data_IF_967941109346
#
_entry.id   IF_967941109346
#
_cell.length_a   1.000
_cell.length_b   1.000
_cell.length_c   1.000
_cell.angle_alpha   90.00
_cell.angle_beta   90.00
_cell.angle_gamma   90.00
#
_symmetry.space_group_name_H-M   'P 1'
#
loop_
_entity.id
_entity.type
_entity.pdbx_description
1 polymer ?
#
# COMPACT_ATOMS: atom_id res chain seq x y z
N UNK A 1 14.19 23.40 -0.16
CA UNK A 1 14.21 22.20 -1.20
C UNK A 1 12.72 21.24 -1.20
N UNK A 2 12.39 21.24 -2.04
CA UNK A 2 10.71 20.76 -2.27
C UNK A 2 10.74 19.32 -2.11
N UNK A 3 10.17 18.69 -0.81
CA UNK A 3 10.13 17.79 0.29
C UNK A 3 8.82 16.89 -0.44
N UNK A 4 9.19 16.28 -1.69
CA UNK A 4 8.34 15.74 -2.67
C UNK A 4 7.93 14.08 -1.95
N UNK A 5 6.81 13.43 -1.43
CA UNK A 5 7.05 12.03 -0.86
C UNK A 5 6.03 11.67 -2.26
N UNK A 6 6.85 10.43 -2.75
CA UNK A 6 6.78 9.76 -4.00
C UNK A 6 5.51 8.77 -2.86
N UNK A 7 4.40 8.61 -3.53
CA UNK A 7 3.82 6.81 -3.28
C UNK A 7 3.39 6.49 -4.02
N UNK A 8 3.85 4.90 -4.20
CA UNK A 8 3.19 4.22 -4.68
C UNK A 8 2.63 3.68 -4.26
N UNK A 9 0.55 3.32 -4.36
CA UNK A 9 -0.21 2.26 -3.62
C UNK A 9 0.04 0.79 -4.55
N UNK A 10 -0.07 0.27 -3.92
CA UNK A 10 -0.24 -1.37 -4.38
C UNK A 10 -1.34 -2.46 -3.28
N UNK A 11 -2.70 -1.84 -3.75
CA UNK A 11 -3.26 -3.13 -3.84
C UNK A 11 -2.94 -4.85 -3.72
N UNK A 12 -1.65 -4.79 -4.59
CA UNK A 12 -1.92 -6.33 -4.49
C UNK A 12 -0.26 -6.89 -5.53
N UNK A 13 0.42 -7.85 -5.47
CA UNK A 13 1.30 -8.15 -5.42
C UNK A 13 2.00 -9.14 -6.57
N UNK A 14 1.06 -9.73 -7.22
CA UNK A 14 1.23 -10.00 -8.93
C UNK A 14 0.70 -9.13 -9.79
N UNK A 15 1.29 -9.49 -10.75
CA UNK A 15 1.04 -8.79 -12.12
C UNK A 15 -0.58 -9.38 -12.26
N UNK A 16 -0.94 -10.16 -12.26
CA UNK A 16 -2.24 -10.65 -13.11
C UNK A 16 -3.26 -10.34 -11.81
N UNK A 17 -3.22 -10.21 -10.40
CA UNK A 17 -4.27 -9.69 -9.96
C UNK A 17 -4.27 -8.36 -9.95
N UNK A 18 -3.04 -7.65 -10.16
CA UNK A 18 -3.18 -6.16 -10.75
C UNK A 18 -3.92 -5.93 -11.95
N UNK A 19 -3.71 -6.55 -12.82
CA UNK A 19 -4.78 -6.69 -13.54
C UNK A 19 -5.99 -6.78 -14.25
N UNK A 20 -6.17 -7.59 -13.27
CA UNK A 20 -8.02 -7.76 -12.72
C UNK A 20 -8.26 -6.82 -12.23
N UNK A 21 -7.77 -6.32 -10.63
CA UNK A 21 -8.34 -5.50 -9.70
C UNK A 21 -8.21 -4.05 -10.72
N UNK A 22 -7.42 -3.86 -11.55
CA UNK A 22 -6.97 -2.15 -12.22
C UNK A 22 -7.04 -2.83 -13.41
N UNK A 23 -7.96 -2.84 -14.51
CA UNK A 23 -7.98 -2.81 -15.69
C UNK A 23 -7.67 -1.54 -15.92
N UNK A 24 -6.49 -0.78 -15.95
CA UNK A 24 -5.62 0.33 -16.88
C UNK A 24 -4.21 0.35 -16.72
N UNK A 25 -3.75 1.13 -17.62
CA UNK A 25 -2.51 1.27 -18.19
C UNK A 25 -1.88 1.38 -16.67
N UNK A 26 -1.02 0.52 -16.66
CA UNK A 26 -0.02 0.92 -15.07
C UNK A 26 1.46 0.53 -15.00
N UNK A 27 2.44 0.97 -14.67
CA UNK A 27 3.97 0.45 -14.45
C UNK A 27 4.05 -0.48 -14.03
N UNK A 28 4.97 -1.25 -14.46
CA UNK A 28 5.54 -2.90 -13.61
C UNK A 28 6.00 -2.47 -12.49
N UNK A 29 6.69 -3.58 -11.43
CA UNK A 29 7.24 -3.28 -10.38
C UNK A 29 8.58 -2.83 -10.71
N UNK A 30 9.23 -3.10 -11.74
CA UNK A 30 10.83 -3.06 -12.34
C UNK A 30 11.18 -1.40 -12.81
N UNK A 31 9.89 -1.14 -13.62
CA UNK A 31 9.83 0.19 -13.96
C UNK A 31 9.19 1.41 -12.83
N UNK A 32 8.55 0.73 -11.96
CA UNK A 32 8.27 1.59 -10.35
C UNK A 32 10.05 1.71 -9.93
N UNK A 33 10.64 0.68 -9.44
CA UNK A 33 11.56 0.58 -8.93
C UNK A 33 12.93 1.31 -9.78
N UNK A 34 12.75 1.34 -10.92
CA UNK A 34 13.60 1.59 -11.77
C UNK A 34 13.68 3.46 -11.66
N UNK A 35 12.75 3.91 -11.82
CA UNK A 35 12.25 5.50 -11.66
C UNK A 35 12.06 5.87 -10.17
N UNK A 36 11.97 5.36 -9.21
CA UNK A 36 12.29 5.79 -7.99
C UNK A 36 13.70 5.43 -7.79
N UNK A 37 14.69 4.48 -8.16
CA UNK A 37 16.53 4.77 -8.06
C UNK A 37 16.91 5.94 -9.19
N UNK A 38 15.90 6.46 -9.79
CA UNK A 38 16.41 7.61 -10.42
C UNK A 38 16.11 9.17 -10.01
N UNK A 39 14.92 9.06 -9.36
CA UNK A 39 14.56 10.09 -8.16
C UNK A 39 14.92 10.40 -6.97
N UNK A 40 15.70 9.34 -6.40
CA UNK A 40 16.20 9.70 -5.12
C UNK A 40 17.34 9.74 -4.82
N UNK A 41 17.97 10.76 -4.07
CA UNK A 41 19.37 11.34 -4.31
C UNK A 41 19.59 10.92 -2.46
N UNK A 42 21.08 10.51 -2.46
CA UNK A 42 21.65 10.38 -0.73
C UNK A 42 21.23 11.49 0.04
N UNK A 43 20.31 11.21 0.70
CA UNK A 43 19.94 12.57 2.07
C UNK A 43 18.68 12.83 1.89
N UNK A 44 17.44 12.28 0.60
CA UNK A 44 16.56 12.38 0.60
C UNK A 44 15.71 11.24 1.48
N UNK A 45 14.41 11.70 1.37
CA UNK A 45 13.24 10.66 1.88
C UNK A 45 13.45 9.48 1.23
N UNK A 46 13.07 8.02 1.76
CA UNK A 46 12.84 6.81 1.16
C UNK A 46 11.24 7.15 0.27
N UNK A 47 11.38 6.32 -0.34
CA UNK A 47 10.46 6.35 -1.51
C UNK A 47 9.10 5.28 -1.20
N UNK A 48 8.16 6.06 -0.67
CA UNK A 48 7.08 4.97 0.05
C UNK A 48 5.89 4.13 -1.11
N UNK A 49 6.18 2.93 -0.77
CA UNK A 49 5.41 1.88 -1.22
C UNK A 49 4.22 1.55 -0.23
N UNK A 50 2.95 1.78 -0.73
CA UNK A 50 1.64 1.35 0.47
C UNK A 50 1.24 -0.08 -0.34
N UNK A 51 0.93 -0.81 0.70
CA UNK A 51 0.39 -2.40 0.91
C UNK A 51 -0.71 -2.90 1.32
N UNK A 52 -1.97 -2.98 1.26
CA UNK A 52 -3.02 -3.45 1.55
C UNK A 52 -2.73 -4.71 1.69
N UNK A 53 -2.37 -5.92 2.40
CA UNK A 53 -2.66 -7.09 2.82
C UNK A 53 -3.66 -7.89 2.98
N UNK A 54 -4.60 -8.66 2.14
CA UNK A 54 -5.04 -9.87 2.49
C UNK A 54 -4.63 -11.23 2.62
N UNK A 55 -5.84 -11.72 2.86
CA UNK A 55 -5.82 -13.47 3.04
C UNK A 55 -5.81 -14.38 2.07
N UNK A 56 -6.37 -13.94 0.49
CA UNK A 56 -5.85 -14.13 -0.19
C UNK A 56 -4.60 -14.12 -1.20
N UNK A 57 -3.56 -12.45 -0.25
CA UNK A 57 -2.52 -11.93 -1.17
C UNK A 57 -1.50 -12.15 -0.01
N UNK A 58 -0.92 -12.66 0.19
CA UNK A 58 0.18 -12.93 1.72
C UNK A 58 1.60 -12.23 0.87
N UNK A 59 1.87 -11.44 1.88
CA UNK A 59 3.37 -10.41 1.01
C UNK A 59 4.38 -11.19 0.72
N UNK A 60 5.05 -11.59 -0.31
CA UNK A 60 6.05 -12.08 -0.69
C UNK A 60 7.38 -11.03 -0.31
N UNK A 61 8.07 -11.03 0.47
CA UNK A 61 9.19 -10.27 0.92
C UNK A 61 10.18 -9.73 -0.01
N UNK A 62 11.24 -11.46 0.31
CA UNK A 62 11.91 -11.90 -1.14
C UNK A 62 12.00 -11.09 -2.38
N UNK A 63 10.88 -11.55 -3.12
CA UNK A 63 10.68 -11.03 -3.98
C UNK A 63 10.62 -9.19 -4.27
N UNK A 64 10.07 -8.50 -3.15
CA UNK A 64 10.07 -7.47 -3.11
C UNK A 64 11.64 -7.16 -3.26
N UNK A 65 12.30 -7.62 -2.04
CA UNK A 65 13.68 -6.94 -1.81
C UNK A 65 14.23 -7.67 -3.26
N UNK A 66 13.94 -7.86 -4.00
CA UNK A 66 14.44 -7.84 -5.59
C UNK A 66 14.53 -7.18 -6.49
N UNK A 67 13.56 -6.31 -5.88
CA UNK A 67 13.08 -5.34 -7.02
C UNK A 67 13.49 -4.08 -5.97
N UNK A 68 12.77 -3.85 -4.91
CA UNK A 68 12.59 -2.61 -4.42
C UNK A 68 13.87 -2.59 -3.08
N UNK A 69 14.92 -1.70 -3.43
CA UNK A 69 16.35 -1.48 -2.46
C UNK A 69 15.56 -0.91 -1.20
N UNK A 70 15.87 -1.43 -0.17
CA UNK A 70 15.81 -1.07 1.36
C UNK A 70 16.29 0.20 1.55
N UNK A 71 17.14 0.72 0.91
CA UNK A 71 18.00 2.33 1.26
C UNK A 71 17.19 3.18 0.61
N UNK A 72 16.51 2.82 -0.56
CA UNK A 72 15.67 3.52 -1.50
C UNK A 72 14.60 3.63 -1.08
N UNK A 73 13.58 2.86 -0.68
CA UNK A 73 11.97 2.04 0.21
C UNK A 73 11.86 2.05 1.02
N UNK A 74 10.88 2.25 1.32
CA UNK A 74 10.08 2.20 3.12
C UNK A 74 8.65 1.91 2.73
N UNK A 75 8.19 0.47 3.58
CA UNK A 75 7.20 0.19 3.45
C UNK A 75 6.25 0.83 4.48
N UNK A 76 4.95 1.15 3.79
CA UNK A 76 3.59 1.59 4.56
C UNK A 76 2.81 0.74 4.35
N UNK A 77 2.05 -0.42 5.72
CA UNK A 77 1.32 -0.86 5.56
C UNK A 77 -0.22 -0.32 5.88
N UNK A 78 -1.44 -0.41 5.02
CA UNK A 78 -2.57 0.17 5.26
C UNK A 78 -4.00 -0.99 5.19
N UNK A 79 -4.77 -0.47 6.36
CA UNK A 79 -6.26 -1.63 6.11
C UNK A 79 -6.74 -1.36 4.98
N UNK A 80 -6.73 -2.63 4.16
CA UNK A 80 -8.45 -2.31 3.06
C UNK A 80 -9.54 -1.17 3.22
N UNK A 81 -9.84 -0.35 2.61
CA UNK A 81 -10.98 0.12 3.06
C UNK A 81 -12.30 -1.19 2.11
N UNK A 82 -13.18 -0.59 2.68
CA UNK A 82 -14.58 -2.06 2.97
C UNK A 82 -14.80 -0.71 1.64
N UNK A 83 -15.06 -1.12 0.34
CA UNK A 83 -14.92 -0.47 -0.66
C UNK A 83 -16.22 -1.95 -1.32
N UNK A 84 -17.54 -1.57 -2.13
CA UNK A 84 -18.01 -2.04 -2.75
C UNK A 84 -17.36 -2.91 -3.35
N UNK A 85 -16.42 -2.83 -3.85
CA UNK A 85 -15.62 -4.24 -4.60
C UNK A 85 -14.62 -5.08 -3.26
N UNK A 86 -14.27 -4.82 -2.36
CA UNK A 86 -13.78 -5.78 -1.81
C UNK A 86 -15.05 -6.94 -1.25
N UNK A 87 -16.18 -6.02 -1.23
CA UNK A 87 -17.42 -6.90 -0.67
C UNK A 87 -17.62 -7.84 -1.28
N UNK A 88 -17.70 -6.99 -2.81
CA UNK A 88 -18.10 -8.08 -4.02
C UNK A 88 -17.35 -9.05 -4.64
N UNK A 89 -15.77 -8.67 -3.78
CA UNK A 89 -14.83 -10.13 -4.44
C UNK A 89 -14.49 -11.16 -3.34
N UNK A 90 -15.33 -10.71 -2.10
CA UNK A 90 -15.17 -12.00 -0.38
C UNK A 90 -13.32 -11.37 0.06
N UNK A 91 -12.85 -10.51 -0.23
CA UNK A 91 -11.32 -10.57 -0.50
C UNK A 91 -11.46 -10.01 1.11
N UNK A 92 -10.72 -10.65 2.17
CA UNK A 92 -10.68 -10.77 3.61
C UNK A 92 -9.53 -10.23 4.35
N UNK A 93 -9.81 -8.91 4.99
CA UNK A 93 -8.30 -7.88 5.13
C UNK A 93 -7.60 -8.70 5.94
N UNK A 94 -5.99 -8.58 5.98
CA UNK A 94 -5.21 -9.41 6.86
C UNK A 94 -4.96 -8.02 8.32
N UNK A 95 -5.16 -6.74 8.04
CA UNK A 95 -5.23 -5.66 8.31
C UNK A 95 -6.53 -4.85 9.09
N UNK A 96 -6.90 -5.22 10.04
CA UNK A 96 -8.70 -4.15 10.67
C UNK A 96 -7.84 -3.21 11.25
N UNK A 97 -8.78 -2.07 11.63
CA UNK A 97 -8.33 -1.35 12.36
C UNK A 97 -8.78 -1.51 13.63
N UNK A 98 -9.15 -2.56 14.06
CA UNK A 98 -9.58 -3.26 15.41
C UNK A 98 -8.59 -3.96 15.89
N UNK A 99 -7.47 -4.22 15.16
CA UNK A 99 -6.60 -5.65 15.58
C UNK A 99 -5.22 -4.84 14.69
N UNK A 100 -4.07 -4.64 15.32
CA UNK A 100 -2.85 -4.15 14.81
C UNK A 100 -1.92 -5.70 14.52
N UNK A 101 -2.41 -6.24 15.15
CA UNK A 101 -1.17 -7.96 15.62
C UNK A 101 -0.31 -8.30 14.55
N UNK A 102 -1.75 -8.58 13.18
CA UNK A 102 -1.01 -9.01 12.10
C UNK A 102 -0.58 -8.01 11.23
N UNK A 103 0.05 -6.79 11.37
CA UNK A 103 0.12 -5.50 11.07
C UNK A 103 1.47 -5.49 11.34
N UNK A 104 1.65 -5.73 13.05
CA UNK A 104 3.06 -5.78 13.73
C UNK A 104 3.70 -6.85 13.24
N UNK A 105 2.88 -7.98 12.98
CA UNK A 105 3.72 -9.41 12.48
C UNK A 105 4.49 -9.15 10.81
N UNK A 106 3.40 -8.74 10.37
CA UNK A 106 4.46 -8.28 8.95
C UNK A 106 5.16 -6.70 8.87
N UNK A 107 5.25 -6.18 9.76
CA UNK A 107 5.65 -5.31 9.84
C UNK A 107 7.68 -5.88 10.74
N UNK A 108 7.12 -6.98 11.30
CA UNK A 108 8.48 -7.39 12.07
C UNK A 108 9.37 -7.94 10.71
N UNK A 109 8.42 -8.66 9.94
CA UNK A 109 9.16 -9.48 8.78
C UNK A 109 10.30 -8.61 7.86
N UNK A 110 8.86 -7.41 7.70
CA UNK A 110 9.90 -6.35 6.97
C UNK A 110 11.16 -5.56 7.37
N UNK A 111 11.18 -5.20 8.74
CA UNK A 111 12.15 -4.99 9.26
C UNK A 111 13.34 -5.43 9.30
N UNK A 112 13.02 -7.16 9.31
CA UNK A 112 13.87 -8.19 8.90
C UNK A 112 14.75 -8.35 7.84
N UNK A 113 13.96 -8.26 6.75
CA UNK A 113 14.19 -8.03 5.78
C UNK A 113 15.20 -6.34 4.95
N UNK A 114 14.83 -5.81 6.00
CA UNK A 114 16.21 -4.42 6.01
C UNK A 114 15.39 -3.04 5.70
N UNK A 115 13.84 -3.00 5.56
CA UNK A 115 12.90 -1.99 4.90
C UNK A 115 12.28 -1.07 6.74
N UNK A 116 12.54 0.03 6.40
CA UNK A 116 11.42 0.69 7.60
C UNK A 116 10.11 0.55 7.07
N UNK A 117 9.59 0.59 8.27
CA UNK A 117 7.84 0.17 7.87
C UNK A 117 7.29 0.75 8.34
N UNK A 118 6.12 1.96 8.33
CA UNK A 118 5.22 2.45 9.08
C UNK A 118 3.84 1.64 8.87
N UNK A 119 2.75 1.13 10.14
CA UNK A 119 1.86 0.96 10.31
C UNK A 119 0.90 2.64 10.16
N UNK A 120 0.19 2.69 9.03
CA UNK A 120 -0.75 3.95 9.10
C UNK A 120 -2.67 2.95 8.94
N UNK A 121 -3.41 3.01 9.75
CA UNK A 121 -4.31 2.80 10.28
C UNK A 121 -5.69 4.07 10.19
N UNK A 122 -5.98 4.17 9.47
CA UNK A 122 -7.49 5.53 9.66
C UNK A 122 -7.60 5.52 10.86
N UNK A 123 -7.91 6.90 11.39
CA UNK A 123 -8.66 7.05 12.31
C UNK A 123 -9.93 6.56 12.76
N UNK A 124 -11.15 6.82 13.66
CA UNK A 124 -12.41 6.44 13.56
C UNK A 124 -12.95 7.70 13.28
N UNK A 125 -13.05 8.77 13.38
CA UNK A 125 -13.50 9.93 12.45
C UNK A 125 -13.82 9.84 11.02
N UNK A 126 -12.52 9.47 10.39
CA UNK A 126 -12.39 9.01 8.75
C UNK A 126 -13.12 7.77 8.57
N UNK A 127 -13.39 6.95 8.76
CA UNK A 127 -14.25 5.88 8.96
C UNK A 127 -15.55 6.33 8.95
N UNK A 128 -16.00 6.79 9.83
CA UNK A 128 -17.64 7.31 10.33
C UNK A 128 -17.73 8.00 8.73
N UNK A 129 -17.29 8.95 8.73
CA UNK A 129 -17.61 10.00 7.24
C UNK A 129 -17.46 9.54 6.13
N UNK A 130 -16.70 7.93 6.05
CA UNK A 130 -16.36 7.92 4.37
C UNK A 130 -15.38 8.54 3.63
N UNK A 131 -14.36 8.99 4.79
CA UNK A 131 -13.21 9.86 3.87
C UNK A 131 -11.99 9.48 4.17
N UNK A 132 -11.84 7.97 3.97
CA UNK A 132 -10.74 7.57 4.30
C UNK A 132 -10.37 7.60 2.39
N UNK A 133 -8.89 6.78 2.34
CA UNK A 133 -8.58 6.65 1.06
C UNK A 133 -9.04 5.61 0.13
N UNK A 134 -10.12 6.22 -0.96
CA UNK A 134 -10.78 5.01 -1.69
C UNK A 134 -12.08 5.20 -1.48
N UNK A 135 -12.38 5.49 -0.40
CA UNK A 135 -14.18 5.64 0.00
C UNK A 135 -14.49 7.04 -0.47
N UNK A 136 -13.69 7.94 -1.37
CA UNK A 136 -14.38 9.32 -1.96
C UNK A 136 -16.24 8.80 -2.32
N UNK A 137 -17.07 9.39 -1.85
CA UNK A 137 -18.34 9.72 -1.95
C UNK A 137 -18.93 10.47 -2.20
N UNK A 138 -18.82 11.28 -3.60
CA UNK A 138 -19.08 13.16 -3.85
C UNK A 138 -20.56 12.68 -3.48
N UNK A 139 -21.10 13.16 -2.91
CA UNK A 139 -22.89 13.43 -2.47
C UNK A 139 -22.91 14.68 -3.61
N UNK A 140 -23.71 14.02 -4.57
CA UNK A 140 -24.17 15.10 -5.47
C UNK A 140 -25.70 15.79 -4.62
N UNK A 141 -25.39 16.54 -3.89
CA UNK A 141 -26.66 16.92 -3.42
C UNK A 141 -27.27 18.27 -4.88
N UNK A 142 -27.82 17.53 -5.35
CA UNK A 142 -28.43 18.63 -6.29
C UNK A 142 -29.75 17.76 -7.06
N UNK A 143 -30.87 17.61 -6.71
CA UNK A 143 -32.80 18.17 -7.41
C UNK A 143 -33.54 17.07 -6.48
#
# INVERSE_FOLDING_TARGET
MADFSFNFQFIQQTVKKRDLMMPVKKWSFEKISEYGKRFFNEGDRKISLSFAPSVENEINIDKLKNIFDPEIFIIKLTPLNETVNVLKNEIIPVISNESNYAAEEIAKAFKKAGYETVISLNSYEEIKIGSTCGQNVFFNENS
#
